data_IF_482255516396
#
_entry.id   IF_482255516396
#
_cell.length_a   1.000
_cell.length_b   1.000
_cell.length_c   1.000
_cell.angle_alpha   90.00
_cell.angle_beta   90.00
_cell.angle_gamma   90.00
#
_symmetry.space_group_name_H-M   'P 1'
#
loop_
_entity.id
_entity.type
_entity.pdbx_description
1 polymer ?
#
# COMPACT_ATOMS: atom_id res chain seq x y z
N UNK A 1 -10.78 17.19 -11.52
CA UNK A 1 -9.45 16.51 -11.77
C UNK A 1 -9.14 15.63 -12.63
N UNK A 2 -8.74 16.17 -14.05
CA UNK A 2 -8.49 14.70 -14.87
C UNK A 2 -6.92 13.96 -14.37
N UNK A 3 -6.56 12.29 -14.73
CA UNK A 3 -5.67 11.65 -14.27
C UNK A 3 -4.31 12.65 -14.34
N UNK A 4 -4.17 12.96 -15.44
CA UNK A 4 -3.16 14.10 -15.66
C UNK A 4 -2.58 14.79 -14.31
N UNK A 5 -3.72 15.74 -14.30
CA UNK A 5 -3.73 16.83 -13.12
C UNK A 5 -3.72 15.77 -11.15
N UNK A 6 -4.30 15.20 -11.20
CA UNK A 6 -4.06 14.00 -10.16
C UNK A 6 -2.71 13.53 -9.85
N UNK A 7 -1.87 13.14 -11.38
CA UNK A 7 -0.26 12.58 -10.69
C UNK A 7 0.47 13.54 -10.51
N UNK A 8 0.21 14.91 -11.17
CA UNK A 8 1.07 15.92 -10.86
C UNK A 8 0.76 16.52 -9.06
N UNK A 9 -0.39 16.27 -8.52
CA UNK A 9 -0.77 16.23 -6.99
C UNK A 9 0.40 15.16 -6.46
N UNK A 10 0.07 14.06 -6.91
CA UNK A 10 0.72 12.67 -6.42
C UNK A 10 2.32 13.44 -6.36
N UNK A 11 2.79 13.70 -7.42
CA UNK A 11 4.18 13.91 -7.41
C UNK A 11 4.57 15.15 -6.43
N UNK A 12 3.36 15.88 -6.29
CA UNK A 12 4.01 17.15 -5.09
C UNK A 12 3.91 16.92 -3.74
N UNK A 13 2.92 15.62 -3.54
CA UNK A 13 2.39 14.93 -2.24
C UNK A 13 4.07 13.99 -1.97
N UNK A 14 4.52 13.57 -3.17
CA UNK A 14 5.48 12.35 -3.16
C UNK A 14 6.82 13.04 -2.68
N UNK A 15 7.04 14.20 -2.96
CA UNK A 15 8.28 15.37 -3.55
C UNK A 15 8.51 15.94 -1.77
N UNK A 16 7.44 16.42 -1.51
CA UNK A 16 6.64 16.84 0.22
C UNK A 16 7.16 15.44 1.20
N UNK A 17 6.76 14.80 0.57
CA UNK A 17 6.95 12.95 1.78
C UNK A 17 8.11 12.66 1.88
N UNK A 18 9.19 13.17 0.53
CA UNK A 18 10.71 12.79 0.63
C UNK A 18 11.72 13.67 1.23
N UNK A 19 11.13 15.43 1.25
CA UNK A 19 11.62 16.45 1.61
C UNK A 19 11.64 15.97 3.23
N UNK A 20 10.20 16.08 3.75
CA UNK A 20 9.91 15.78 5.13
C UNK A 20 10.23 14.79 6.05
N UNK A 21 10.29 13.68 5.61
CA UNK A 21 9.73 12.38 6.55
C UNK A 21 11.74 11.60 5.86
N UNK A 22 12.03 11.16 4.54
CA UNK A 22 13.05 11.27 4.03
C UNK A 22 12.91 9.70 3.59
N UNK A 23 13.34 8.60 3.99
CA UNK A 23 13.15 7.06 3.99
C UNK A 23 12.09 6.67 4.89
N UNK A 24 11.02 5.97 3.94
CA UNK A 24 9.68 5.82 4.86
C UNK A 24 9.16 4.36 5.27
N UNK A 25 10.54 3.28 5.29
CA UNK A 25 10.71 1.88 5.65
C UNK A 25 10.09 1.56 6.57
N UNK A 26 11.10 2.38 7.66
CA UNK A 26 11.06 2.04 8.73
C UNK A 26 9.59 2.55 9.49
N UNK A 27 9.32 3.89 9.54
CA UNK A 27 7.79 3.88 9.44
C UNK A 27 6.68 3.78 9.28
N UNK A 28 6.56 3.13 8.07
CA UNK A 28 5.99 2.29 7.70
C UNK A 28 5.92 1.05 8.12
N UNK A 29 6.50 0.39 8.18
CA UNK A 29 7.02 -0.64 8.94
C UNK A 29 5.92 -0.86 10.42
N UNK A 30 6.53 0.39 10.94
CA UNK A 30 6.15 0.14 12.54
C UNK A 30 4.52 0.56 12.29
N UNK A 31 3.89 1.72 11.61
CA UNK A 31 2.98 1.46 11.15
C UNK A 31 1.97 0.42 11.34
N UNK A 32 2.76 -0.28 10.33
CA UNK A 32 1.91 -1.75 9.76
C UNK A 32 1.72 -2.57 11.51
N UNK A 33 3.55 -2.74 11.60
CA UNK A 33 2.94 -3.45 13.27
C UNK A 33 2.17 -2.90 14.27
N UNK A 34 2.27 -1.74 14.44
CA UNK A 34 1.20 -1.20 15.39
C UNK A 34 0.30 -1.84 15.98
N UNK A 35 -0.47 -2.82 15.50
CA UNK A 35 -1.92 -3.13 16.18
C UNK A 35 -1.64 -4.43 16.02
N UNK A 36 -0.67 -4.87 15.53
CA UNK A 36 -0.08 -6.80 15.59
C UNK A 36 1.32 -6.83 15.43
N UNK A 37 1.78 -6.71 16.58
CA UNK A 37 3.25 -6.80 16.92
C UNK A 37 3.94 -8.57 16.34
N UNK A 38 2.67 -9.46 16.60
CA UNK A 38 2.79 -10.68 16.13
C UNK A 38 3.29 -10.89 14.94
N UNK A 39 2.19 -10.22 13.78
CA UNK A 39 2.95 -10.06 12.80
C UNK A 39 4.70 -10.10 11.80
N UNK A 40 5.52 -9.92 13.32
CA UNK A 40 7.00 -9.83 12.71
C UNK A 40 7.40 -11.01 12.69
N UNK A 41 7.28 -12.15 14.08
CA UNK A 41 6.96 -13.20 13.80
C UNK A 41 6.96 -14.28 12.08
N UNK A 42 5.97 -13.76 11.53
CA UNK A 42 5.30 -14.16 9.73
C UNK A 42 6.65 -13.89 9.17
N UNK A 43 7.10 -12.66 9.62
CA UNK A 43 8.64 -12.24 8.48
C UNK A 43 9.64 -13.31 8.20
N UNK A 44 9.80 -13.58 9.58
CA UNK A 44 10.89 -14.88 10.36
C UNK A 44 10.60 -15.98 9.54
N UNK A 45 9.29 -16.02 9.58
CA UNK A 45 8.90 -17.64 8.82
C UNK A 45 9.66 -18.01 7.80
N UNK A 46 9.22 -16.60 6.68
CA UNK A 46 9.09 -16.85 5.19
C UNK A 46 10.83 -16.39 4.94
N UNK A 47 11.24 -15.54 5.82
CA UNK A 47 12.66 -15.18 5.68
C UNK A 47 13.26 -14.50 6.66
N UNK A 48 13.98 -15.81 7.39
CA UNK A 48 14.34 -15.81 8.29
C UNK A 48 15.96 -14.95 8.48
N UNK A 49 16.42 -14.95 7.00
CA UNK A 49 18.18 -14.34 7.39
C UNK A 49 17.76 -12.64 6.65
N UNK A 50 17.11 -12.29 6.31
CA UNK A 50 16.74 -11.15 5.25
C UNK A 50 15.49 -10.96 5.29
N UNK A 51 15.19 -10.22 6.65
CA UNK A 51 13.48 -9.55 6.78
C UNK A 51 13.43 -8.21 6.66
N UNK A 52 14.78 -7.68 6.53
CA UNK A 52 14.98 -6.37 6.37
C UNK A 52 14.67 -5.92 4.98
N UNK A 53 15.13 -7.20 3.76
CA UNK A 53 15.28 -6.55 2.53
C UNK A 53 14.25 -6.72 2.06
N UNK A 54 13.50 -7.86 2.55
CA UNK A 54 11.47 -8.68 2.37
C UNK A 54 10.78 -6.81 2.71
N UNK A 55 11.00 -6.30 4.17
CA UNK A 55 10.29 -5.55 4.82
C UNK A 55 10.27 -3.88 3.30
N UNK A 56 11.44 -3.59 3.45
CA UNK A 56 11.78 -2.77 1.93
C UNK A 56 11.51 -3.01 0.82
N UNK A 57 11.36 -4.22 0.46
CA UNK A 57 10.82 -4.66 -0.96
C UNK A 57 9.62 -4.89 -1.07
N UNK A 58 8.88 -4.91 0.36
CA UNK A 58 7.26 -4.96 0.59
C UNK A 58 7.14 -3.45 0.58
N UNK A 59 7.17 -2.71 1.14
CA UNK A 59 7.17 -0.85 1.30
C UNK A 59 7.62 -0.47 -0.41
N UNK A 60 8.74 -0.91 -0.66
CA UNK A 60 8.92 -0.47 -2.04
C UNK A 60 7.41 -0.20 -3.63
N UNK A 61 7.09 -2.11 -3.34
CA UNK A 61 6.37 -2.42 -4.33
C UNK A 61 4.79 -1.79 -3.81
N UNK A 62 4.47 -1.10 -2.69
CA UNK A 62 3.45 -0.85 -1.91
C UNK A 62 3.43 0.41 -2.50
N UNK A 63 4.58 0.98 -2.32
CA UNK A 63 4.69 2.97 -2.86
C UNK A 63 5.01 3.15 -4.06
N UNK A 64 5.22 2.24 -5.12
CA UNK A 64 5.08 1.65 -6.51
C UNK A 64 3.50 1.86 -7.03
N UNK A 65 2.73 1.28 -6.41
CA UNK A 65 1.39 1.17 -6.67
C UNK A 65 0.74 2.65 -6.65
N UNK A 66 1.01 3.58 -4.85
CA UNK A 66 0.67 4.90 -5.07
C UNK A 66 1.05 5.69 -5.97
N UNK A 67 2.68 5.48 -7.12
CA UNK A 67 2.64 6.03 -8.01
C UNK A 67 2.52 5.99 -9.13
N UNK A 68 2.07 5.17 -9.49
CA UNK A 68 1.52 4.77 -10.86
C UNK A 68 0.45 4.29 -11.20
N UNK A 69 -0.59 5.13 -10.17
CA UNK A 69 -2.15 4.73 -10.17
C UNK A 69 -2.98 5.58 -10.96
N UNK A 70 -2.89 6.65 -11.31
CA UNK A 70 -3.58 7.90 -12.12
C UNK A 70 -2.59 7.73 -13.79
N UNK A 71 -1.29 6.88 -13.66
CA UNK A 71 -0.62 6.90 -15.06
C UNK A 71 -1.29 5.46 -15.60
N UNK A 72 -0.84 4.37 -15.32
CA UNK A 72 -0.84 2.98 -15.36
C UNK A 72 -2.35 2.46 -14.50
N UNK A 73 -3.47 2.45 -14.24
CA UNK A 73 -4.34 1.82 -13.13
C UNK A 73 -4.06 0.18 -13.52
N UNK A 74 -4.48 -0.34 -14.93
CA UNK A 74 -4.47 -1.58 -15.38
C UNK A 74 -2.90 -1.88 -15.08
N UNK A 75 -1.92 -2.09 -15.05
CA UNK A 75 -0.70 -2.58 -14.49
C UNK A 75 -0.95 -2.56 -13.38
N UNK A 76 -1.15 -1.68 -12.48
CA UNK A 76 -1.48 -1.86 -10.79
C UNK A 76 -2.10 -2.79 -10.41
N UNK A 77 -3.81 -2.59 -11.01
CA UNK A 77 -4.45 -3.69 -10.99
C UNK A 77 -3.91 -5.36 -10.91
N UNK A 78 -3.32 -5.49 -12.38
CA UNK A 78 -2.94 -6.74 -12.49
C UNK A 78 -1.61 -7.40 -11.81
N UNK A 79 -0.79 -6.22 -11.02
CA UNK A 79 -0.05 -6.54 -9.86
C UNK A 79 -1.03 -6.93 -9.24
N UNK A 80 -1.82 -6.46 -8.51
CA UNK A 80 -2.34 -6.74 -7.16
C UNK A 80 -3.34 -7.98 -7.43
N UNK A 81 -4.17 -7.86 -8.56
CA UNK A 81 -4.81 -9.42 -8.90
C UNK A 81 -4.19 -10.56 -9.03
N UNK A 82 -2.59 -10.90 -9.00
CA UNK A 82 -1.62 -11.96 -9.14
C UNK A 82 -0.70 -11.82 -7.67
N UNK A 83 -0.45 -10.69 -7.23
CA UNK A 83 -0.02 -10.60 -5.98
C UNK A 83 -0.71 -11.21 -4.77
N UNK A 84 -2.03 -10.84 -4.61
CA UNK A 84 -2.68 -11.10 -3.12
C UNK A 84 -3.25 -12.14 -3.24
N UNK A 85 -3.71 -13.40 -4.31
CA UNK A 85 -4.03 -14.78 -4.31
C UNK A 85 -2.57 -15.36 -3.92
N UNK A 86 -1.21 -15.22 -4.53
CA UNK A 86 -0.24 -15.79 -4.43
C UNK A 86 -0.23 -16.01 -2.95
N UNK A 87 -0.11 -14.32 -2.01
CA UNK A 87 -0.25 -14.72 -0.68
C UNK A 87 -1.10 -15.09 0.28
N UNK A 88 -2.27 -15.46 -0.20
CA UNK A 88 -2.83 -15.81 0.34
C UNK A 88 -3.09 -17.79 0.53
N UNK A 89 -3.17 -18.30 -0.90
CA UNK A 89 -3.24 -19.40 -1.44
C UNK A 89 -1.86 -20.05 -1.13
N UNK A 90 -0.87 -19.01 -1.36
CA UNK A 90 0.73 -20.19 -1.08
C UNK A 90 1.42 -19.67 -0.16
N UNK A 91 1.27 -18.42 0.51
CA UNK A 91 2.05 -17.88 1.80
C UNK A 91 1.06 -17.95 2.85
N UNK A 92 -0.12 -18.54 3.28
CA UNK A 92 -1.21 -18.34 3.91
C UNK A 92 -1.01 -16.74 4.84
N UNK A 93 -0.76 -15.96 4.31
CA UNK A 93 -0.77 -14.41 4.16
C UNK A 93 -2.18 -14.27 4.01
N UNK A 94 -3.02 -13.81 5.31
CA UNK A 94 -4.24 -13.13 4.83
C UNK A 94 -4.53 -12.21 3.86
N UNK A 95 -5.39 -11.70 3.39
CA UNK A 95 -5.75 -10.37 2.69
C UNK A 95 -5.82 -9.19 3.38
N UNK A 96 -6.07 -9.35 4.61
CA UNK A 96 -6.04 -8.41 5.51
C UNK A 96 -4.76 -7.28 6.00
N UNK A 97 -3.56 -8.72 5.29
CA UNK A 97 -2.24 -8.20 5.87
C UNK A 97 -2.06 -6.83 4.72
N UNK A 98 -2.65 -7.47 3.41
CA UNK A 98 -2.13 -6.49 2.16
C UNK A 98 -2.86 -5.16 2.35
N UNK A 99 -3.88 -5.13 2.82
CA UNK A 99 -4.98 -3.91 3.32
C UNK A 99 -4.10 -2.85 4.94
N UNK A 100 -3.73 -3.79 5.45
CA UNK A 100 -2.66 -3.01 6.69
C UNK A 100 -1.43 -2.61 5.74
N UNK A 101 -0.72 -2.99 5.00
CA UNK A 101 0.18 -2.48 4.18
C UNK A 101 -0.18 -1.33 3.63
N UNK A 102 -1.00 -1.09 2.45
CA UNK A 102 -1.49 0.06 1.85
C UNK A 102 -2.18 0.86 2.89
N UNK A 103 -2.56 0.84 4.05
CA UNK A 103 -3.04 1.81 5.12
C UNK A 103 -1.85 2.87 5.70
N UNK A 104 -1.26 1.08 6.20
CA UNK A 104 0.04 2.42 6.55
C UNK A 104 0.76 2.85 5.78
N UNK A 105 1.00 2.73 4.64
CA UNK A 105 2.21 3.34 3.18
C UNK A 105 0.90 5.01 3.55
N UNK A 106 -0.51 4.68 3.42
CA UNK A 106 -1.00 6.01 3.12
C UNK A 106 -0.72 6.92 3.82
N UNK A 107 -1.48 6.42 5.32
CA UNK A 107 -1.01 6.87 6.67
C UNK A 107 0.14 7.75 6.88
N UNK A 108 1.13 7.58 6.66
CA UNK A 108 2.89 7.77 6.71
C UNK A 108 2.93 8.71 5.69
N UNK A 109 2.24 8.82 3.91
CA UNK A 109 2.53 10.05 3.38
C UNK A 109 1.59 10.96 3.93
N UNK A 110 0.09 10.82 4.22
CA UNK A 110 -0.83 11.97 4.04
C UNK A 110 -0.06 12.43 5.64
N UNK A 111 0.69 12.07 6.64
CA UNK A 111 1.59 13.30 7.17
C UNK A 111 2.70 14.42 6.56
N UNK A 112 2.62 14.05 5.54
CA UNK A 112 3.55 15.11 4.52
C UNK A 112 2.35 15.68 4.08
N UNK A 113 0.85 15.71 3.76
CA UNK A 113 0.11 16.64 3.37
C UNK A 113 -0.47 17.91 4.36
N UNK A 114 -0.53 18.81 4.05
CA UNK A 114 -0.99 19.89 5.09
C UNK A 114 -2.94 20.06 5.63
N UNK A 115 -2.92 19.94 6.48
CA UNK A 115 -4.46 19.32 6.99
C UNK A 115 -5.77 20.60 6.37
N UNK A 116 -5.63 21.87 6.27
CA UNK A 116 -5.78 22.67 5.30
C UNK A 116 -5.92 22.24 3.99
N UNK A 117 -4.99 21.77 2.96
CA UNK A 117 -5.17 21.27 1.53
C UNK A 117 -6.02 19.85 1.78
N UNK A 118 -7.57 20.92 0.93
CA UNK A 118 -8.77 19.23 0.65
C UNK A 118 -8.14 18.82 -0.24
N UNK A 119 -7.52 19.47 -1.59
CA UNK A 119 -7.17 19.44 -3.24
C UNK A 119 -6.71 17.64 -2.58
N UNK A 120 -5.55 17.95 -2.47
CA UNK A 120 -4.34 16.71 -1.58
C UNK A 120 -4.83 16.01 -1.24
N UNK A 121 -5.41 15.93 -0.13
CA UNK A 121 -6.33 14.79 0.28
C UNK A 121 -7.45 14.01 -0.16
N UNK A 122 -8.28 14.48 -1.10
CA UNK A 122 -9.08 14.26 -1.49
C UNK A 122 -8.65 13.10 -2.71
N UNK A 123 -7.39 13.58 -3.26
CA UNK A 123 -6.33 12.51 -4.49
C UNK A 123 -5.98 11.32 -3.91
N UNK A 124 -5.36 12.00 -2.47
CA UNK A 124 -4.76 10.79 -1.43
C UNK A 124 -5.59 9.64 -1.21
N UNK A 125 -6.83 10.17 -0.28
CA UNK A 125 -8.13 9.03 -0.23
C UNK A 125 -8.60 8.42 -1.30
N UNK A 126 -8.77 9.19 -2.32
CA UNK A 126 -8.74 8.30 -3.73
C UNK A 126 -8.12 7.46 -4.87
N UNK A 127 -7.16 7.80 -4.26
CA UNK A 127 -5.85 6.54 -4.71
C UNK A 127 -5.60 5.25 -3.46
N UNK A 128 -6.34 5.74 -2.38
CA UNK A 128 -5.82 4.76 -0.84
C UNK A 128 -7.21 3.73 -1.84
N UNK A 129 -8.77 4.28 -1.78
CA UNK A 129 -9.56 3.70 -1.86
C UNK A 129 -9.49 2.79 -3.03
N UNK A 130 -9.42 3.05 -4.22
CA UNK A 130 -9.35 2.72 -5.12
C UNK A 130 -8.18 1.20 -5.11
N UNK A 131 -6.70 1.53 -4.57
CA UNK A 131 -6.07 0.18 -4.65
C UNK A 131 -6.81 -0.45 -3.29
N UNK A 132 -7.91 -0.07 -2.09
CA UNK A 132 -8.05 -1.08 -1.48
C UNK A 132 -9.32 -1.72 -2.03
N UNK A 133 -9.82 -1.27 -2.77
CA UNK A 133 -10.89 -1.94 -3.51
C UNK A 133 -10.29 -3.15 -4.68
N UNK A 134 -8.95 -2.66 -5.26
CA UNK A 134 -8.29 -3.84 -5.95
C UNK A 134 -8.40 -5.03 -5.23
N UNK A 135 -7.51 -4.89 -4.05
CA UNK A 135 -7.39 -6.07 -3.01
C UNK A 135 -8.72 -6.80 -2.32
N UNK A 136 -9.78 -5.89 -2.48
CA UNK A 136 -11.03 -6.85 -2.09
C UNK A 136 -11.28 -7.49 -3.23
N UNK A 137 -11.04 -7.15 -4.35
CA UNK A 137 -11.77 -7.78 -5.67
C UNK A 137 -10.91 -8.92 -5.67
N UNK A 138 -9.58 -8.75 -5.65
CA UNK A 138 -8.63 -10.38 -5.58
C UNK A 138 -8.77 -11.02 -4.53
N UNK A 139 -9.66 -10.80 -2.96
CA UNK A 139 -9.53 -11.69 -1.88
C UNK A 139 -11.08 -12.10 -2.36
N UNK A 140 -12.19 -11.55 -3.37
CA UNK A 140 -13.66 -12.17 -4.00
C UNK A 140 -13.05 -13.19 -4.83
N UNK A 141 -12.04 -12.59 -5.70
CA UNK A 141 -11.75 -13.96 -6.47
C UNK A 141 -11.24 -14.88 -5.90
N UNK A 142 -10.43 -15.00 -5.22
CA UNK A 142 -9.96 -16.28 -4.45
C UNK A 142 -10.74 -17.27 -3.33
N UNK A 143 -12.04 -16.15 -2.78
CA UNK A 143 -13.42 -17.00 -2.63
C UNK A 143 -14.46 -16.57 -3.03
N UNK A 144 -14.60 -16.82 -3.91
CA UNK A 144 -15.72 -16.67 -4.96
C UNK A 144 -17.20 -17.48 -4.22
N UNK A 145 -17.64 -16.96 -3.11
CA UNK A 145 -19.17 -17.41 -2.14
C UNK A 145 -19.23 -16.49 -1.02
N UNK A 146 -17.96 -15.64 -0.41
CA UNK A 146 -18.29 -15.14 0.73
C UNK A 146 -18.22 -13.43 0.61
N UNK A 147 -19.17 -13.69 0.57
CA UNK A 147 -19.98 -12.15 1.10
C UNK A 147 -20.59 -12.02 2.27
N UNK A 148 -19.70 -10.77 2.95
CA UNK A 148 -19.72 -10.27 4.39
C UNK A 148 -20.76 -9.24 3.65
#
# INVERSE_FOLDING_TARGET
>A
MNNVEKLKVVETILERAATNIGDITNTVMEEFYRTEPELQSLFTQHRPVNTIQLEAGMVEQALHCFMRWFESPGEVEMTLLGSVPHHVETLNVGVKHYRKLLLAMSSVILQSIPLDNACERNVWDEITDNLLGVVELADRNVFPGKAS
#
